data_IF_935618394474
#
_entry.id   IF_935618394474
#
_cell.length_a   1.000
_cell.length_b   1.000
_cell.length_c   1.000
_cell.angle_alpha   90.00
_cell.angle_beta   90.00
_cell.angle_gamma   90.00
#
_symmetry.space_group_name_H-M   'P 1'
#
loop_
_entity.id
_entity.type
_entity.pdbx_description
1 polymer ?
#
# COMPACT_ATOMS: atom_id res chain seq x y z
N UNK A 1 1.06 -2.39 -6.08
CA UNK A 1 0.34 -2.77 -4.66
C UNK A 1 -1.03 -2.97 -4.68
N UNK A 2 -2.20 -1.38 -4.80
CA UNK A 2 -3.26 -1.83 -5.07
C UNK A 2 -4.02 -2.90 -5.29
N UNK A 3 -3.68 -3.40 -6.70
CA UNK A 3 -4.38 -4.33 -7.86
C UNK A 3 -3.77 -5.64 -6.56
N UNK A 4 -2.67 -5.69 -6.61
CA UNK A 4 -2.11 -7.25 -5.46
C UNK A 4 -3.00 -7.03 -4.27
N UNK A 5 -3.20 -6.20 -3.63
CA UNK A 5 -4.08 -6.38 -2.59
C UNK A 5 -5.33 -6.66 -2.78
N UNK A 6 -6.15 -5.82 -3.83
CA UNK A 6 -7.63 -6.23 -4.34
C UNK A 6 -7.58 -7.44 -4.48
N UNK A 7 -7.03 -8.22 -5.53
CA UNK A 7 -6.43 -9.78 -6.16
C UNK A 7 -6.67 -10.61 -4.60
N UNK A 8 -5.82 -10.44 -3.60
CA UNK A 8 -5.28 -10.98 -2.33
C UNK A 8 -7.10 -10.97 -1.72
N UNK A 9 -7.21 -9.63 -1.41
CA UNK A 9 -8.75 -9.79 -1.00
C UNK A 9 -9.98 -10.53 -1.63
N UNK A 10 -9.59 -10.84 -2.59
CA UNK A 10 -10.86 -11.13 -3.92
C UNK A 10 -10.52 -12.49 -3.51
N UNK A 11 -9.31 -13.29 -3.69
CA UNK A 11 -8.92 -14.59 -4.04
C UNK A 11 -9.18 -15.03 -2.31
N UNK A 12 -8.91 -14.11 -1.45
CA UNK A 12 -9.23 -14.92 0.11
C UNK A 12 -10.72 -14.79 0.62
N UNK A 13 -11.52 -14.62 -0.51
CA UNK A 13 -12.49 -13.96 -0.23
C UNK A 13 -13.31 -12.93 0.98
N UNK A 14 -12.46 -11.89 1.42
CA UNK A 14 -12.18 -11.17 2.61
C UNK A 14 -13.17 -10.41 1.76
N UNK A 15 -13.66 -9.03 3.00
CA UNK A 15 -14.52 -7.96 3.47
C UNK A 15 -13.80 -7.35 1.99
N UNK A 16 -15.00 -6.45 1.43
CA UNK A 16 -14.78 -5.65 0.05
C UNK A 16 -14.13 -4.54 0.77
N UNK A 17 -13.26 -3.73 0.09
CA UNK A 17 -12.25 -2.49 0.56
C UNK A 17 -13.06 -1.72 0.38
N UNK A 18 -13.82 -0.35 1.19
CA UNK A 18 -14.50 0.79 0.89
C UNK A 18 -13.91 1.97 0.36
N UNK A 19 -12.31 1.81 0.40
CA UNK A 19 -11.65 2.29 -0.40
C UNK A 19 -10.06 1.49 -0.58
N UNK A 20 -9.43 2.73 -1.48
CA UNK A 20 -7.84 1.63 -1.31
C UNK A 20 -6.72 1.76 -0.39
N UNK A 21 -7.22 2.63 0.46
CA UNK A 21 -6.39 2.56 2.00
C UNK A 21 -6.75 1.61 3.02
N UNK A 22 -8.48 1.38 2.64
CA UNK A 22 -9.07 -0.21 3.13
C UNK A 22 -9.05 -1.58 3.19
N UNK A 23 -8.37 -1.43 1.85
CA UNK A 23 -7.26 -2.93 1.26
C UNK A 23 -6.85 -2.91 2.16
N UNK A 24 -5.97 -2.08 2.62
CA UNK A 24 -4.22 -2.62 3.17
C UNK A 24 -4.86 -2.99 4.45
N UNK A 25 -5.80 -2.12 4.99
CA UNK A 25 -6.41 -2.32 6.71
C UNK A 25 -7.14 -4.03 6.44
N UNK A 26 -7.44 -4.36 5.45
CA UNK A 26 -7.97 -5.80 5.40
C UNK A 26 -6.43 -6.81 5.44
N UNK A 27 -5.53 -6.10 4.92
CA UNK A 27 -4.21 -7.65 4.84
C UNK A 27 -3.90 -7.08 6.05
N UNK A 28 -3.90 -6.05 7.21
CA UNK A 28 -3.36 -6.35 7.97
C UNK A 28 -4.39 -6.87 9.04
N UNK A 29 -5.56 -6.76 9.02
CA UNK A 29 -6.58 -7.49 10.06
C UNK A 29 -6.64 -9.15 9.81
N UNK A 30 -6.03 -9.72 9.02
CA UNK A 30 -5.75 -10.88 8.34
C UNK A 30 -3.70 -11.41 8.49
N UNK A 31 -3.39 -10.32 9.11
CA UNK A 31 -1.79 -10.35 9.44
C UNK A 31 -0.80 -10.89 8.14
N UNK A 32 -1.27 -10.26 7.13
CA UNK A 32 -0.62 -10.67 5.44
C UNK A 32 0.59 -9.42 5.72
N UNK A 33 0.22 -8.22 6.26
CA UNK A 33 1.03 -7.54 6.36
C UNK A 33 1.46 -7.33 8.08
N UNK A 34 2.76 -6.65 8.27
CA UNK A 34 2.61 -6.54 10.19
C UNK A 34 1.68 -5.18 10.32
N UNK A 35 1.29 -4.95 11.48
CA UNK A 35 1.21 -3.98 12.00
C UNK A 35 1.76 -2.50 11.84
N UNK A 36 3.13 -2.37 12.21
CA UNK A 36 3.82 -1.50 11.78
C UNK A 36 4.58 -1.38 10.25
N UNK A 37 4.34 -1.97 8.87
CA UNK A 37 4.07 -1.69 7.97
C UNK A 37 2.46 -0.96 7.49
N UNK A 38 1.47 -1.23 8.25
CA UNK A 38 0.48 -1.18 7.25
C UNK A 38 0.14 0.27 7.78
N UNK A 39 0.74 1.01 8.08
CA UNK A 39 0.20 2.94 8.31
C UNK A 39 1.06 3.33 6.94
N UNK A 40 2.36 2.86 7.02
CA UNK A 40 3.44 3.31 5.57
C UNK A 40 2.71 2.68 4.45
N UNK A 41 1.83 1.54 4.18
CA UNK A 41 1.26 1.60 3.15
C UNK A 41 -0.24 2.36 2.61
N UNK A 42 -0.91 2.28 3.71
CA UNK A 42 -2.07 3.55 3.84
C UNK A 42 -1.28 4.73 3.09
N UNK A 43 -0.23 5.21 3.87
CA UNK A 43 0.21 6.56 3.44
C UNK A 43 0.53 6.59 2.37
N UNK A 44 1.52 5.56 1.47
CA UNK A 44 2.12 5.48 -0.25
C UNK A 44 0.89 5.37 -0.88
N UNK A 45 -0.52 5.10 -0.92
CA UNK A 45 -1.52 5.28 -1.14
C UNK A 45 -2.09 6.17 -1.70
N UNK A 46 -2.53 6.69 -0.28
CA UNK A 46 -2.96 8.15 0.23
C UNK A 46 -2.10 9.43 -0.52
N UNK A 47 -0.96 9.33 -1.17
CA UNK A 47 0.17 10.08 -1.30
C UNK A 47 -0.14 10.09 -2.93
N UNK A 48 0.04 8.61 -3.73
CA UNK A 48 -0.80 8.53 -4.67
C UNK A 48 -1.72 8.91 -5.13
N UNK A 49 -2.78 9.31 -4.33
CA UNK A 49 -4.01 9.83 -4.76
C UNK A 49 -4.03 11.15 -4.87
N UNK A 50 -3.14 12.13 -3.59
CA UNK A 50 -2.50 13.15 -3.64
C UNK A 50 -2.52 13.83 -5.08
N UNK A 51 -0.96 13.01 -5.26
CA UNK A 51 -0.26 13.21 -6.65
C UNK A 51 -1.54 13.64 -7.98
N UNK A 52 -2.18 12.42 -7.68
CA UNK A 52 -3.56 12.72 -9.09
C UNK A 52 -4.44 13.17 -9.15
N UNK A 53 -4.89 14.28 -7.75
CA UNK A 53 -5.37 15.46 -7.87
C UNK A 53 -5.17 16.61 -7.52
N UNK A 54 -4.06 16.53 -7.46
CA UNK A 54 -3.53 17.95 -6.65
C UNK A 54 -1.94 18.26 -7.50
N UNK A 55 -1.93 17.31 -8.82
CA UNK A 55 -0.60 17.56 -9.68
C UNK A 55 -0.29 19.14 -10.15
N UNK A 56 -1.16 19.78 -9.91
CA UNK A 56 -0.42 21.48 -10.22
C UNK A 56 0.27 22.06 -9.18
N UNK A 57 -0.25 21.48 -7.44
CA UNK A 57 0.56 22.47 -6.23
C UNK A 57 1.27 21.77 -5.62
N UNK A 58 1.23 20.09 -6.02
CA UNK A 58 2.22 19.06 -5.32
C UNK A 58 3.67 19.91 -5.43
N UNK A 59 4.69 19.83 -4.60
CA UNK A 59 6.12 20.43 -4.75
C UNK A 59 6.69 19.05 -5.15
N UNK A 60 7.75 19.38 -6.46
CA UNK A 60 8.42 18.46 -6.88
C UNK A 60 9.40 18.33 -5.90
N UNK A 61 9.89 18.79 -4.93
CA UNK A 61 10.74 18.64 -3.90
C UNK A 61 10.23 17.62 -3.29
N UNK A 62 9.04 17.43 -2.63
CA UNK A 62 8.17 16.46 -2.33
C UNK A 62 8.54 15.04 -2.41
N UNK A 63 8.36 14.97 -3.94
CA UNK A 63 8.10 14.17 -4.41
C UNK A 63 9.22 13.35 -4.44
N UNK A 64 10.49 14.21 -5.28
CA UNK A 64 11.58 13.57 -5.40
C UNK A 64 12.39 12.80 -4.01
N UNK A 65 11.92 13.74 -2.81
CA UNK A 65 11.74 13.09 -1.63
C UNK A 65 11.53 11.47 -1.41
N UNK A 66 10.25 11.61 -1.88
CA UNK A 66 9.48 10.09 -1.30
C UNK A 66 10.23 9.58 -2.45
N UNK A 67 10.62 9.61 -3.61
CA UNK A 67 10.85 8.68 -4.45
C UNK A 67 12.51 8.14 -4.17
N UNK A 68 13.27 9.18 -3.63
CA UNK A 68 14.47 8.22 -3.04
C UNK A 68 14.57 7.91 -1.58
N UNK A 69 13.26 8.02 -0.90
CA UNK A 69 13.57 7.60 0.70
C UNK A 69 12.32 6.20 0.94
N UNK A 70 11.78 5.99 -0.41
CA UNK A 70 10.67 5.41 0.19
C UNK A 70 10.50 3.96 -0.82
N UNK A 71 11.19 3.73 -1.82
CA UNK A 71 11.57 2.72 -2.95
C UNK A 71 11.60 1.58 -2.37
N UNK A 72 11.94 1.29 -0.91
CA UNK A 72 12.62 0.30 -0.04
C UNK A 72 11.22 -0.55 0.78
N UNK A 73 9.88 0.39 0.56
CA UNK A 73 8.71 0.03 1.04
C UNK A 73 7.79 -0.95 0.21
N UNK A 74 8.37 -0.85 -0.70
CA UNK A 74 7.95 -1.34 -1.68
C UNK A 74 8.05 -3.05 -2.21
N UNK A 75 9.37 -3.42 -1.61
CA UNK A 75 10.41 -4.51 -1.30
C UNK A 75 10.23 -5.38 -0.14
N UNK A 76 9.64 -4.53 1.18
CA UNK A 76 9.12 -5.29 2.27
C UNK A 76 7.20 -5.09 2.03
N UNK A 77 6.70 -5.01 1.34
CA UNK A 77 5.48 -5.32 0.83
C UNK A 77 6.01 -6.58 0.19
N UNK A 78 6.02 -6.64 -1.03
CA UNK A 78 6.32 -7.81 -1.73
C UNK A 78 6.79 -8.78 -0.24
N UNK A 79 8.14 -8.94 -0.02
CA UNK A 79 8.56 -10.02 1.32
C UNK A 79 7.35 -10.17 1.94
N UNK A 80 6.25 -9.41 2.69
CA UNK A 80 5.41 -9.66 3.65
C UNK A 80 4.45 -10.56 2.59
N UNK A 81 3.58 -10.35 1.20
CA UNK A 81 3.13 -11.06 0.46
C UNK A 81 3.52 -12.46 0.16
N UNK A 82 5.23 -12.36 0.12
CA UNK A 82 5.67 -13.81 -0.45
C UNK A 82 5.62 -14.44 0.62
N UNK A 83 6.21 -14.05 2.20
CA UNK A 83 5.96 -14.62 3.21
C UNK A 83 4.54 -15.19 3.61
N UNK A 84 3.99 -14.72 3.20
CA UNK A 84 2.23 -15.32 3.42
C UNK A 84 2.09 -16.30 2.63
N UNK A 85 1.82 -16.73 1.18
CA UNK A 85 2.34 -17.21 0.48
C UNK A 85 3.47 -18.18 0.70
N UNK A 86 4.24 -18.16 1.10
CA UNK A 86 5.37 -19.46 0.74
C UNK A 86 5.91 -19.06 -0.73
N UNK A 87 6.39 -18.24 -1.01
CA UNK A 87 6.88 -18.33 -2.58
C UNK A 87 7.65 -17.07 -2.63
#
# INVERSE_FOLDING_TARGET
MIDVCKHIVSRLNLREPNSYADCFEILGEKRIVSEENLEKYKNMVKFRNLLIHIYDTVSDKIVYQVYKERLKDFEIFIKEIKNYFKI
#
